data_IF_584369271490
#
_entry.id   IF_584369271490
#
_cell.length_a   1.000
_cell.length_b   1.000
_cell.length_c   1.000
_cell.angle_alpha   90.00
_cell.angle_beta   90.00
_cell.angle_gamma   90.00
#
_symmetry.space_group_name_H-M   'P 1'
#
loop_
_entity.id
_entity.type
_entity.pdbx_description
1 polymer ?
#
# COMPACT_ATOMS: atom_id res chain seq x y z
N UNK A 1 -11.09 -20.04 -27.91
CA UNK A 1 -11.95 -18.42 -27.79
C UNK A 1 -11.21 -17.70 -26.66
N UNK A 2 -10.24 -16.99 -26.64
CA UNK A 2 -9.74 -16.15 -25.25
C UNK A 2 -10.29 -14.78 -25.03
N UNK A 3 -11.29 -14.79 -24.09
CA UNK A 3 -11.69 -13.30 -23.93
C UNK A 3 -10.96 -12.14 -24.07
N UNK A 4 -11.49 -11.11 -24.45
CA UNK A 4 -10.46 -9.47 -24.64
C UNK A 4 -9.95 -9.33 -23.41
N UNK A 5 -8.61 -8.59 -23.01
CA UNK A 5 -8.02 -8.46 -21.48
C UNK A 5 -9.83 -7.86 -20.57
N UNK A 6 -9.88 -6.76 -21.57
CA UNK A 6 -11.22 -5.77 -20.78
C UNK A 6 -11.72 -6.27 -20.15
N UNK A 7 -12.73 -7.67 -21.12
CA UNK A 7 -14.12 -8.51 -20.65
C UNK A 7 -13.52 -9.43 -19.58
N UNK A 8 -12.26 -9.89 -19.23
CA UNK A 8 -11.95 -11.15 -18.34
C UNK A 8 -12.40 -10.53 -16.76
N UNK A 9 -13.08 -11.12 -16.06
CA UNK A 9 -13.03 -11.20 -14.71
C UNK A 9 -11.76 -10.99 -14.09
N UNK A 10 -11.13 -9.93 -13.47
CA UNK A 10 -9.94 -10.13 -12.91
C UNK A 10 -9.57 -11.21 -11.72
N UNK A 11 -8.34 -11.93 -11.98
CA UNK A 11 -8.08 -12.73 -11.48
C UNK A 11 -7.31 -12.01 -10.33
N UNK A 12 -7.99 -13.41 -9.03
CA UNK A 12 -7.28 -13.06 -7.91
C UNK A 12 -6.09 -12.86 -7.67
N UNK A 13 -4.59 -12.91 -8.97
CA UNK A 13 -3.54 -12.88 -8.99
C UNK A 13 -3.39 -11.63 -9.72
N UNK A 14 -4.09 -11.28 -10.59
CA UNK A 14 -4.26 -9.32 -10.96
C UNK A 14 -3.91 -8.24 -9.88
N UNK A 15 -4.75 -9.12 -8.72
CA UNK A 15 -4.71 -7.77 -7.59
C UNK A 15 -3.41 -8.03 -6.80
N UNK A 16 -3.07 -9.13 -6.15
CA UNK A 16 -1.91 -8.95 -5.64
C UNK A 16 -0.35 -8.62 -6.39
N UNK A 17 -0.48 -8.78 -8.34
CA UNK A 17 0.60 -7.80 -8.63
C UNK A 17 0.67 -6.34 -8.70
N UNK A 18 -0.66 -5.98 -8.42
CA UNK A 18 -0.99 -4.40 -8.74
C UNK A 18 -0.13 -3.89 -6.81
N UNK A 19 -0.59 -4.60 -6.00
CA UNK A 19 -0.29 -4.79 -4.56
C UNK A 19 1.11 -4.88 -4.71
N UNK A 20 1.97 -5.82 -4.90
CA UNK A 20 3.42 -6.04 -5.16
C UNK A 20 3.87 -5.00 -5.51
N UNK A 21 3.64 -4.56 -6.96
CA UNK A 21 4.23 -3.12 -7.61
C UNK A 21 4.07 -1.88 -6.68
N UNK A 22 3.26 -1.50 -6.10
CA UNK A 22 2.75 -0.93 -5.09
C UNK A 22 4.05 -0.77 -4.19
N UNK A 23 4.04 -2.13 -2.83
CA UNK A 23 5.09 -1.85 -2.20
C UNK A 23 6.55 -2.29 -2.67
N UNK A 24 6.98 -2.60 -3.87
CA UNK A 24 8.25 -2.58 -4.21
C UNK A 24 8.49 -0.99 -4.51
N UNK A 25 7.24 0.13 -5.26
CA UNK A 25 8.05 1.39 -5.62
C UNK A 25 8.12 2.22 -4.48
N UNK A 26 7.26 1.63 -3.24
CA UNK A 26 7.21 2.22 -1.56
C UNK A 26 9.29 2.28 -1.77
N UNK A 27 9.28 0.93 -1.60
CA UNK A 27 10.42 0.60 -0.80
C UNK A 27 12.07 1.16 -1.99
N UNK A 28 11.99 1.16 -2.63
CA UNK A 28 12.85 1.90 -3.85
C UNK A 28 12.53 3.40 -2.87
N UNK A 29 11.31 3.99 -2.96
CA UNK A 29 10.89 5.31 -2.55
C UNK A 29 11.79 5.63 -1.53
N UNK A 30 11.65 4.24 -0.45
CA UNK A 30 12.62 4.67 0.74
C UNK A 30 14.02 4.45 1.13
N UNK A 31 14.09 4.04 0.36
CA UNK A 31 15.96 3.70 0.04
C UNK A 31 16.59 4.99 -0.15
N UNK A 32 15.68 5.85 -1.00
CA UNK A 32 16.68 7.13 -1.82
C UNK A 32 16.17 8.05 -0.72
N UNK A 33 14.65 8.15 0.06
CA UNK A 33 14.82 9.15 0.44
C UNK A 33 14.37 9.36 1.96
N UNK A 34 14.84 8.05 2.44
CA UNK A 34 14.59 7.81 3.61
C UNK A 34 16.31 7.00 3.77
N UNK A 35 16.73 6.78 2.95
CA UNK A 35 18.05 5.81 3.17
C UNK A 35 19.18 5.54 4.38
N UNK A 36 20.68 5.31 4.84
CA UNK A 36 21.24 5.36 5.91
C UNK A 36 21.93 6.43 4.83
N UNK A 37 22.36 7.01 4.17
CA UNK A 37 22.88 8.12 3.74
C UNK A 37 22.45 9.55 4.29
N UNK A 38 21.34 9.76 5.00
CA UNK A 38 20.51 10.48 5.61
C UNK A 38 21.07 11.02 6.58
N UNK A 39 22.02 9.68 7.76
CA UNK A 39 22.81 9.98 8.81
C UNK A 39 23.68 10.90 9.05
N UNK A 40 24.53 10.94 7.99
CA UNK A 40 25.29 12.06 7.75
C UNK A 40 25.06 13.32 6.84
N UNK A 41 25.45 14.34 7.47
CA UNK A 41 25.46 15.71 6.25
C UNK A 41 26.21 16.13 6.17
N UNK A 42 26.91 17.18 5.21
CA UNK A 42 27.82 18.18 4.68
C UNK A 42 27.57 19.14 4.98
N UNK A 43 28.31 20.26 5.98
CA UNK A 43 28.30 21.28 6.33
C UNK A 43 28.75 22.33 5.15
N UNK A 44 28.32 23.56 5.34
CA UNK A 44 28.58 24.32 4.64
C UNK A 44 30.29 24.49 4.59
N UNK A 45 31.44 24.51 6.13
CA UNK A 45 32.34 24.38 5.96
C UNK A 45 33.08 22.95 4.89
N UNK A 46 32.10 22.20 5.07
CA UNK A 46 32.38 20.91 4.04
C UNK A 46 33.05 19.62 4.92
N UNK A 47 32.51 19.80 6.31
CA UNK A 47 32.74 18.49 7.16
C UNK A 47 31.83 17.78 6.89
N UNK A 48 31.56 16.72 7.77
CA UNK A 48 30.71 15.52 7.86
C UNK A 48 30.48 15.64 9.12
N UNK A 49 28.94 15.61 9.52
CA UNK A 49 28.80 15.83 10.94
C UNK A 49 27.00 14.68 10.87
N UNK A 50 26.98 13.96 11.94
CA UNK A 50 25.78 13.37 12.33
C UNK A 50 24.41 14.28 11.78
N UNK A 51 23.32 13.51 11.32
CA UNK A 51 22.20 14.35 11.47
C UNK A 51 21.37 14.04 12.54
N UNK A 52 21.26 15.37 13.36
CA UNK A 52 20.52 14.99 14.34
C UNK A 52 18.80 15.00 14.18
N UNK A 53 18.31 15.08 12.85
CA UNK A 53 17.13 14.33 12.65
C UNK A 53 16.81 12.73 11.94
N UNK A 54 18.32 11.94 11.67
CA UNK A 54 18.25 10.82 11.13
C UNK A 54 16.95 10.05 11.94
N UNK A 55 16.93 10.19 13.41
CA UNK A 55 16.31 9.04 14.39
C UNK A 55 14.68 9.24 13.10
N UNK A 56 14.15 10.37 13.07
CA UNK A 56 13.18 10.97 12.21
C UNK A 56 12.77 9.98 11.03
N UNK A 57 13.96 10.19 10.02
CA UNK A 57 13.78 9.15 8.85
C UNK A 57 14.00 8.21 9.05
N UNK A 58 14.46 7.01 10.03
CA UNK A 58 14.50 6.13 10.43
C UNK A 58 12.98 5.49 11.12
N UNK A 59 12.48 6.39 12.00
CA UNK A 59 10.98 6.22 12.29
C UNK A 59 10.07 6.30 11.23
N UNK A 60 9.70 7.10 10.11
CA UNK A 60 8.86 7.17 9.42
C UNK A 60 9.00 6.54 8.37
N UNK A 61 10.16 6.09 8.07
CA UNK A 61 10.79 4.86 7.41
C UNK A 61 9.97 3.67 7.45
N UNK A 62 10.79 3.06 8.88
CA UNK A 62 10.02 2.25 9.72
C UNK A 62 8.20 1.89 9.44
N UNK A 63 7.54 2.62 9.93
CA UNK A 63 6.62 3.01 9.98
C UNK A 63 5.40 2.99 8.28
N UNK A 64 6.27 3.25 7.53
CA UNK A 64 5.86 3.40 5.76
C UNK A 64 5.92 1.96 5.62
N UNK A 65 7.23 1.49 5.90
CA UNK A 65 7.12 -0.01 5.39
C UNK A 65 6.72 -0.91 5.95
N UNK A 66 6.54 -0.76 7.57
CA UNK A 66 5.48 -2.15 7.94
C UNK A 66 4.06 -1.73 7.13
N UNK A 67 3.63 -0.26 7.07
CA UNK A 67 2.14 -0.37 6.60
C UNK A 67 1.88 -0.97 4.96
N UNK A 68 3.31 -0.97 4.12
CA UNK A 68 3.21 -1.68 2.66
C UNK A 68 3.89 -3.26 3.06
N UNK A 69 4.01 -3.99 4.30
CA UNK A 69 4.28 -5.25 4.39
C UNK A 69 2.94 -5.69 4.84
N UNK A 70 2.11 -4.76 5.94
CA UNK A 70 0.39 -5.08 6.08
C UNK A 70 -0.36 -4.97 5.29
N UNK A 71 -0.81 -4.30 4.04
CA UNK A 71 -0.88 -3.83 3.40
C UNK A 71 -1.06 -5.66 2.35
N UNK A 72 0.23 -6.20 2.11
CA UNK A 72 -0.06 -7.40 1.28
C UNK A 72 -0.44 -8.55 2.06
N UNK A 73 0.00 -8.65 3.56
CA UNK A 73 -0.73 -9.38 4.25
C UNK A 73 -1.83 -9.77 4.44
N UNK A 74 -2.64 -8.53 4.27
CA UNK A 74 -4.22 -8.47 4.79
C UNK A 74 -4.42 -8.91 3.43
N UNK A 75 -4.03 -8.47 2.04
CA UNK A 75 -4.67 -8.95 0.43
C UNK A 75 -4.45 -10.40 0.56
N UNK A 76 -2.89 -10.71 1.20
CA UNK A 76 -3.16 -12.80 1.17
C UNK A 76 -4.29 -12.91 1.96
N UNK A 77 -4.25 -12.79 3.19
CA UNK A 77 -5.48 -13.18 4.01
C UNK A 77 -6.35 -13.20 3.35
N UNK A 78 -6.78 -12.18 2.80
CA UNK A 78 -8.35 -11.94 2.24
C UNK A 78 -8.45 -12.78 0.71
N UNK A 79 -7.36 -13.25 -0.03
CA UNK A 79 -7.37 -13.86 -0.83
C UNK A 79 -7.47 -15.82 -0.67
N UNK A 80 -7.07 -16.01 0.54
CA UNK A 80 -6.83 -17.21 0.96
C UNK A 80 -8.19 -17.55 1.70
N UNK A 81 -9.62 -16.84 1.52
CA UNK A 81 -10.77 -17.09 1.76
C UNK A 81 -12.14 -17.41 0.85
N UNK A 82 -12.05 -18.79 0.41
CA UNK A 82 -13.12 -19.11 -0.60
C UNK A 82 -14.57 -18.83 -0.48
N UNK A 83 -15.08 -17.97 -0.92
CA UNK A 83 -16.72 -17.77 -0.27
C UNK A 83 -17.69 -18.77 -0.27
N UNK A 84 -17.94 -19.43 0.74
CA UNK A 84 -19.02 -20.58 0.86
C UNK A 84 -20.13 -19.94 1.59
N UNK A 85 -20.02 -19.35 2.67
CA UNK A 85 -21.27 -19.03 3.14
C UNK A 85 -21.03 -17.26 3.73
N UNK A 86 -21.65 -16.46 4.12
CA UNK A 86 -22.14 -15.44 4.76
C UNK A 86 -20.99 -14.67 5.78
N UNK A 87 -20.50 -15.85 6.48
CA UNK A 87 -19.80 -15.45 7.35
C UNK A 87 -18.45 -15.65 7.15
N UNK A 88 -17.89 -16.46 5.95
CA UNK A 88 -16.43 -16.28 5.18
C UNK A 88 -16.51 -14.95 4.71
N UNK A 89 -17.26 -14.57 3.29
CA UNK A 89 -17.43 -13.54 3.17
C UNK A 89 -17.33 -11.96 4.51
N UNK A 90 -17.85 -11.83 5.02
CA UNK A 90 -17.44 -11.41 6.11
C UNK A 90 -16.05 -11.21 6.77
N UNK A 91 -15.68 -12.34 6.58
CA UNK A 91 -13.70 -11.78 7.10
C UNK A 91 -13.18 -11.72 6.36
N UNK A 92 -13.67 -12.19 4.84
CA UNK A 92 -12.82 -11.58 3.56
C UNK A 92 -12.97 -10.19 3.38
N UNK A 93 -14.19 -9.22 3.38
CA UNK A 93 -14.30 -8.57 3.89
C UNK A 93 -13.51 -7.43 4.68
N UNK A 94 -13.66 -7.96 5.85
CA UNK A 94 -12.66 -7.18 7.36
C UNK A 94 -10.88 -7.34 6.61
N UNK A 95 -10.34 -7.92 5.95
CA UNK A 95 -9.02 -7.83 5.40
C UNK A 95 -9.05 -7.00 4.35
N UNK A 96 -10.06 -6.75 3.54
CA UNK A 96 -9.88 -6.03 2.31
C UNK A 96 -10.08 -4.23 3.05
N UNK A 97 -10.49 -4.89 4.26
CA UNK A 97 -10.89 -2.88 4.95
C UNK A 97 -9.43 -3.20 5.46
N UNK A 98 -8.94 -3.74 5.77
CA UNK A 98 -7.67 -3.24 6.50
C UNK A 98 -6.99 -2.92 5.23
N UNK A 99 -6.59 -3.80 4.55
CA UNK A 99 -5.96 -3.05 3.13
C UNK A 99 -5.89 -1.86 2.77
N UNK A 100 -7.52 -1.27 2.66
CA UNK A 100 -7.47 0.49 2.71
C UNK A 100 -7.31 1.19 3.59
N UNK A 101 -7.32 0.50 4.85
CA UNK A 101 -7.08 1.11 5.51
C UNK A 101 -4.90 1.77 5.89
N UNK A 102 -4.61 0.45 5.67
CA UNK A 102 -3.00 0.59 5.46
C UNK A 102 -2.54 1.45 4.12
N UNK A 103 -2.80 1.40 2.83
CA UNK A 103 -3.12 2.23 2.08
C UNK A 103 -3.05 3.95 2.62
N UNK A 104 -3.81 4.12 3.53
CA UNK A 104 -4.24 5.45 4.11
C UNK A 104 -3.50 5.87 4.92
N UNK A 105 -2.56 4.81 6.10
CA UNK A 105 -1.84 4.59 6.46
C UNK A 105 -0.51 5.49 6.10
N UNK A 106 0.04 4.61 4.79
CA UNK A 106 1.22 4.76 4.01
C UNK A 106 0.86 6.62 3.53
N UNK A 107 -0.13 7.09 3.02
CA UNK A 107 -0.49 8.28 2.61
C UNK A 107 -0.21 9.35 3.81
N UNK A 108 -0.86 9.14 4.99
CA UNK A 108 -0.78 10.16 5.92
C UNK A 108 0.85 10.17 6.35
N UNK A 109 1.30 9.34 6.40
CA UNK A 109 2.56 9.19 6.67
C UNK A 109 4.07 9.65 5.57
N UNK A 110 3.29 9.67 4.12
CA UNK A 110 4.12 10.70 3.46
C UNK A 110 4.03 11.99 3.52
N UNK A 111 2.40 12.41 3.91
CA UNK A 111 2.23 13.54 3.93
C UNK A 111 2.78 14.20 5.24
N UNK A 112 2.80 13.40 6.31
CA UNK A 112 3.64 13.93 7.70
C UNK A 112 5.34 13.94 6.92
N UNK A 113 5.88 13.03 6.36
CA UNK A 113 7.38 13.24 6.20
C UNK A 113 7.31 14.73 5.35
N UNK A 114 6.44 14.83 4.46
CA UNK A 114 6.96 16.23 3.55
C UNK A 114 6.46 17.38 4.45
N UNK A 115 5.86 17.55 5.66
CA UNK A 115 5.73 18.72 6.17
C UNK A 115 6.83 18.56 7.17
N UNK A 116 7.58 17.56 7.73
CA UNK A 116 8.67 17.31 8.76
C UNK A 116 10.22 17.16 8.52
N UNK A 117 10.36 16.87 7.14
CA UNK A 117 11.24 16.45 6.40
C UNK A 117 11.77 17.35 5.23
N UNK A 118 13.12 18.23 5.13
CA UNK A 118 13.05 18.53 3.96
C UNK A 118 13.80 17.71 2.64
N UNK A 119 11.92 16.90 2.37
CA UNK A 119 11.89 16.03 1.47
C UNK A 119 10.15 16.81 0.04
N UNK A 120 10.51 17.08 -0.29
CA UNK A 120 9.68 17.71 -1.51
C UNK A 120 8.79 17.64 -1.87
N UNK A 121 7.22 18.10 -1.83
CA UNK A 121 6.23 17.85 -1.86
C UNK A 121 5.70 17.15 -3.11
N UNK A 122 5.92 16.96 -4.19
CA UNK A 122 5.55 16.79 -5.61
C UNK A 122 6.31 15.53 -5.84
N UNK A 123 7.56 15.12 -4.58
CA UNK A 123 8.51 13.31 -4.92
C UNK A 123 6.82 12.26 -4.75
N UNK A 124 5.79 13.11 -3.81
CA UNK A 124 4.93 12.03 -3.02
C UNK A 124 3.39 11.83 -3.97
N UNK A 125 3.23 12.81 -5.20
CA UNK A 125 2.31 12.61 -6.10
C UNK A 125 1.93 11.60 -6.45
N UNK A 126 3.02 11.00 -7.43
CA UNK A 126 2.98 10.09 -8.02
C UNK A 126 2.73 8.09 -7.17
N UNK A 127 3.15 8.16 -5.62
CA UNK A 127 2.42 7.27 -4.83
C UNK A 127 0.81 7.74 -4.08
N UNK A 128 0.80 9.14 -4.27
CA UNK A 128 -0.67 9.11 -3.76
C UNK A 128 -1.57 8.44 -4.59
N UNK A 129 -1.30 8.73 -6.43
CA UNK A 129 -2.28 8.12 -7.71
C UNK A 129 -1.93 6.29 -7.27
N UNK A 130 -0.72 5.85 -7.15
CA UNK A 130 -0.57 4.40 -7.36
C UNK A 130 -1.53 3.87 -5.92
N UNK A 131 -1.65 4.63 -4.27
CA UNK A 131 -2.58 4.48 -3.81
C UNK A 131 -3.81 4.73 -3.69
N UNK A 132 -4.40 5.41 -4.31
CA UNK A 132 -5.48 5.94 -5.17
C UNK A 132 -6.08 4.73 -5.72
N UNK A 133 -5.16 4.21 -6.64
CA UNK A 133 -5.56 3.11 -8.07
C UNK A 133 -5.69 1.86 -6.98
N UNK A 134 -4.79 1.58 -6.20
CA UNK A 134 -4.70 0.11 -5.58
C UNK A 134 -6.03 0.20 -4.21
N UNK A 135 -6.42 1.13 -3.99
CA UNK A 135 -7.82 1.40 -3.12
C UNK A 135 -8.73 1.24 -3.84
N UNK A 136 -8.60 1.41 -5.25
CA UNK A 136 -9.87 1.10 -6.34
C UNK A 136 -9.46 -0.37 -6.97
N UNK A 137 -8.41 -0.87 -7.08
CA UNK A 137 -8.70 -1.83 -7.57
C UNK A 137 -9.45 -3.02 -6.04
N UNK A 138 -8.96 -2.60 -4.70
CA UNK A 138 -9.73 -3.46 -3.91
C UNK A 138 -11.20 -3.41 -3.76
N UNK A 139 -11.75 -2.44 -3.42
CA UNK A 139 -13.14 -1.45 -4.04
C UNK A 139 -13.73 -2.25 -5.71
N UNK A 140 -13.03 -2.60 -6.22
CA UNK A 140 -13.50 -3.74 -7.65
C UNK A 140 -13.56 -4.64 -7.29
N UNK A 141 -12.57 -5.12 -6.56
CA UNK A 141 -12.93 -6.69 -6.25
C UNK A 141 -13.85 -7.22 -5.39
N UNK A 142 -14.23 -5.95 -4.52
CA UNK A 142 -15.38 -6.03 -3.18
C UNK A 142 -16.98 -6.21 -3.84
N UNK A 143 -16.93 -5.70 -4.94
CA UNK A 143 -17.83 -5.26 -6.02
C UNK A 143 -18.43 -6.38 -6.26
N UNK A 144 -17.51 -7.46 -6.97
CA UNK A 144 -17.18 -8.78 -7.10
C UNK A 144 -17.93 -9.50 -6.80
N UNK A 145 -17.33 -9.64 -5.27
CA UNK A 145 -17.71 -10.40 -4.23
C UNK A 145 -19.21 -10.53 -3.54
N UNK A 146 -19.83 -8.91 -3.97
CA UNK A 146 -20.96 -9.08 -4.01
C UNK A 146 -22.37 -9.59 -4.40
N UNK A 147 -21.90 -10.01 -5.78
CA UNK A 147 -22.60 -11.05 -6.24
C UNK A 147 -22.40 -12.68 -5.71
N UNK A 148 -21.30 -12.90 -5.40
CA UNK A 148 -21.37 -13.98 -4.65
C UNK A 148 -22.46 -14.12 -3.40
N UNK A 149 -22.39 -12.53 -2.34
CA UNK A 149 -23.16 -12.35 -1.11
C UNK A 149 -24.52 -12.66 -1.56
N UNK A 150 -25.08 -12.25 -2.64
CA UNK A 150 -26.81 -12.13 -3.12
C UNK A 150 -26.85 -13.82 -3.41
N UNK A 151 -25.91 -14.58 -4.06
CA UNK A 151 -26.35 -15.64 -3.81
C UNK A 151 -26.47 -16.61 -3.02
N UNK A 152 -25.56 -16.39 -2.05
CA UNK A 152 -26.05 -16.99 -0.58
C UNK A 152 -26.95 -16.73 0.08
N UNK A 153 -27.87 -15.65 -0.41
CA UNK A 153 -28.33 -14.80 0.23
C UNK A 153 -30.28 -15.53 -0.16
N UNK A 154 -30.26 -15.59 -1.16
CA UNK A 154 -31.27 -16.51 -1.96
C UNK A 154 -31.43 -17.75 -1.87
N UNK A 155 -30.58 -19.04 -1.34
CA UNK A 155 -30.10 -20.22 -1.27
C UNK A 155 -31.11 -20.74 0.44
#
# INVERSE_FOLDING_TARGET
>A
MSIPKSKRPVSSEEFFEVALTLRTKITEMLKEDFGDDKEHIRTEDGRIIKNKNYWLYKEVRGRIFGYAADLIMNLTEANTIYITNVSEYGVRRKYMTLAIADCEKIKQELNYAAKVLPIPRNKYLQYNDMIRDEKNHIKNWRKADNKVLKKLQEA
#
